data_IF_124364399116
#
_entry.id   IF_124364399116
#
_cell.length_a   1.000
_cell.length_b   1.000
_cell.length_c   1.000
_cell.angle_alpha   90.00
_cell.angle_beta   90.00
_cell.angle_gamma   90.00
#
_symmetry.space_group_name_H-M   'P 1'
#
loop_
_entity.id
_entity.type
_entity.pdbx_description
1 polymer ?
#
# COMPACT_ATOMS: atom_id res chain seq x y z
N UNK A 1 0.13 20.07 10.08
CA UNK A 1 -0.21 18.60 10.21
C UNK A 1 1.09 17.99 9.39
N UNK A 2 1.34 16.99 10.60
CA UNK A 2 3.12 16.54 9.14
C UNK A 2 2.62 16.23 7.97
N UNK A 3 3.32 16.38 7.22
CA UNK A 3 3.18 15.75 5.34
C UNK A 3 3.86 14.49 5.89
N UNK A 4 4.01 13.20 6.30
CA UNK A 4 5.16 11.64 6.28
C UNK A 4 5.43 11.45 5.06
N UNK A 5 4.57 11.62 3.78
CA UNK A 5 4.68 11.61 2.70
C UNK A 5 5.77 12.60 2.12
N UNK A 6 5.41 13.65 2.58
CA UNK A 6 6.37 14.34 1.92
C UNK A 6 8.45 14.43 2.39
N UNK A 7 7.65 14.38 3.44
CA UNK A 7 9.48 14.41 4.30
C UNK A 7 9.91 12.90 4.02
N UNK A 8 9.01 11.79 3.79
CA UNK A 8 9.59 10.40 3.40
C UNK A 8 10.89 10.67 2.01
N UNK A 9 9.77 11.48 0.55
CA UNK A 9 9.89 11.49 -0.60
C UNK A 9 11.30 12.41 -0.37
N UNK A 10 11.36 13.32 -0.21
CA UNK A 10 12.48 14.15 0.21
C UNK A 10 13.61 13.72 0.76
N UNK A 11 13.31 13.23 1.68
CA UNK A 11 14.81 12.04 2.11
C UNK A 11 15.34 11.26 1.40
N UNK A 12 14.46 10.28 0.90
CA UNK A 12 15.33 9.71 -0.35
C UNK A 12 15.49 10.31 -1.40
N UNK A 13 14.92 11.17 -2.04
CA UNK A 13 15.64 12.08 -3.43
C UNK A 13 16.97 12.14 -2.53
N UNK A 14 17.34 12.68 -1.66
CA UNK A 14 18.33 13.69 -1.57
C UNK A 14 19.23 12.53 -0.87
N UNK A 15 19.23 11.32 -0.59
CA UNK A 15 20.00 10.46 -0.75
C UNK A 15 19.88 9.55 -2.22
N UNK A 16 19.65 9.70 -3.20
CA UNK A 16 19.27 9.31 -4.62
C UNK A 16 18.56 7.80 -4.00
N UNK A 17 17.89 6.84 -2.82
CA UNK A 17 17.06 5.62 -3.14
C UNK A 17 15.57 6.10 -3.37
N UNK A 18 15.16 5.40 -3.48
CA UNK A 18 13.73 4.87 -4.12
C UNK A 18 12.91 4.36 -2.80
N UNK A 19 11.66 4.22 -3.04
CA UNK A 19 11.20 4.01 -1.40
C UNK A 19 10.52 2.82 -1.79
N UNK A 20 10.61 1.64 -0.73
CA UNK A 20 10.21 0.49 -0.64
C UNK A 20 8.52 0.25 0.66
N UNK A 21 8.04 -0.20 0.08
CA UNK A 21 6.44 -0.19 0.90
C UNK A 21 5.80 -1.77 0.45
N UNK A 22 5.66 -2.48 1.60
CA UNK A 22 5.47 -3.44 1.41
C UNK A 22 3.65 -3.34 2.31
N UNK A 23 2.89 -4.07 1.50
CA UNK A 23 1.43 -4.08 2.13
C UNK A 23 1.09 -5.74 2.66
N UNK A 24 0.23 -6.02 3.36
CA UNK A 24 -0.24 -6.67 4.18
C UNK A 24 -1.83 -6.72 4.78
N UNK A 25 -2.51 -7.63 4.63
CA UNK A 25 -3.78 -7.47 5.47
C UNK A 25 -3.74 -7.26 6.77
N UNK A 26 -4.12 -6.54 7.32
CA UNK A 26 -4.21 -6.39 9.19
C UNK A 26 -5.40 -7.39 9.76
N UNK A 27 -4.14 -7.92 10.65
CA UNK A 27 -5.26 -9.10 11.49
C UNK A 27 -4.79 -10.20 10.92
N UNK A 28 -4.32 -10.66 9.30
CA UNK A 28 -3.25 -11.98 9.21
C UNK A 28 -1.94 -12.07 10.26
N UNK A 29 -2.08 -13.43 10.55
CA UNK A 29 -2.72 -14.19 10.23
C UNK A 29 -3.76 -14.42 11.83
N UNK A 30 -3.84 -13.54 12.86
CA UNK A 30 -4.65 -12.97 13.73
C UNK A 30 -4.01 -11.56 14.15
N UNK A 31 -5.11 -10.79 15.05
CA UNK A 31 -4.66 -9.46 15.31
C UNK A 31 -3.59 -9.29 16.38
N UNK A 32 -3.00 -10.38 16.83
CA UNK A 32 -2.11 -10.51 18.06
C UNK A 32 -0.83 -10.38 17.52
N UNK A 33 -0.38 -11.43 16.29
CA UNK A 33 0.83 -11.64 15.00
C UNK A 33 1.10 -10.30 14.32
N UNK A 34 -0.25 -10.26 13.89
CA UNK A 34 -0.37 -9.16 12.85
C UNK A 34 0.23 -7.67 13.70
N UNK A 35 0.26 -7.33 14.88
CA UNK A 35 0.96 -6.36 14.78
C UNK A 35 2.33 -6.41 14.83
N UNK A 36 2.96 -7.56 15.26
CA UNK A 36 4.06 -7.78 15.43
C UNK A 36 4.33 -8.24 13.85
N UNK A 37 3.79 -8.57 12.80
CA UNK A 37 4.63 -8.60 11.39
C UNK A 37 4.30 -7.33 11.17
N UNK A 38 3.75 -6.54 11.48
CA UNK A 38 3.77 -5.08 10.75
C UNK A 38 5.09 -4.08 12.02
N UNK A 39 4.98 -4.85 12.89
CA UNK A 39 6.48 -3.87 13.34
C UNK A 39 7.35 -4.09 13.06
N UNK A 40 7.98 -5.75 12.36
CA UNK A 40 8.84 -6.20 12.07
C UNK A 40 9.05 -5.94 10.47
N UNK A 41 8.06 -5.07 9.58
CA UNK A 41 7.98 -4.77 8.42
C UNK A 41 8.80 -3.15 8.53
N UNK A 42 8.70 -2.69 9.35
CA UNK A 42 9.25 -0.93 9.71
C UNK A 42 10.84 -1.67 10.05
N UNK A 43 10.90 -1.86 11.24
CA UNK A 43 12.13 -2.55 11.43
C UNK A 43 13.06 -2.57 10.64
N UNK A 44 12.65 -3.58 10.04
CA UNK A 44 13.55 -4.55 8.74
C UNK A 44 13.74 -3.29 7.24
N UNK A 45 13.08 -2.16 7.56
CA UNK A 45 13.87 -1.45 6.56
C UNK A 45 12.47 -0.89 5.41
N UNK A 46 11.04 -0.89 5.86
CA UNK A 46 10.29 -0.26 5.10
C UNK A 46 10.03 1.22 4.96
N UNK A 47 9.82 2.14 3.98
CA UNK A 47 9.55 3.16 4.25
C UNK A 47 8.57 3.73 4.52
N UNK A 48 7.66 3.00 4.44
CA UNK A 48 5.81 3.21 4.25
C UNK A 48 5.05 1.98 4.97
N UNK A 49 4.51 2.11 4.83
CA UNK A 49 3.30 0.68 5.18
C UNK A 49 2.18 0.75 4.05
N UNK A 50 1.75 -0.06 3.41
CA UNK A 50 -0.10 -0.01 2.66
C UNK A 50 -0.35 -0.99 3.31
N UNK A 51 -1.16 -0.98 4.15
CA UNK A 51 -2.07 -1.97 4.94
C UNK A 51 -3.81 -2.02 4.56
N UNK A 52 -4.38 -3.34 4.59
CA UNK A 52 -5.23 -3.90 3.70
C UNK A 52 -6.07 -3.69 4.77
N UNK A 53 -7.60 -3.50 4.99
CA UNK A 53 -8.63 -3.94 5.99
C UNK A 53 -9.06 -4.79 5.50
N UNK A 54 -9.29 -6.15 6.32
CA UNK A 54 -9.63 -7.34 5.27
C UNK A 54 -11.46 -7.05 5.00
N UNK A 55 -11.64 -7.90 4.04
CA UNK A 55 -13.27 -7.82 3.26
C UNK A 55 -13.38 -9.18 2.65
N UNK A 56 -14.56 -9.49 2.57
CA UNK A 56 -14.70 -11.00 2.62
C UNK A 56 -15.04 -10.67 0.80
N UNK A 57 -15.06 -9.57 -0.18
CA UNK A 57 -15.57 -9.64 -1.51
C UNK A 57 -14.69 -9.14 -2.11
N UNK A 58 -13.03 -9.05 -2.07
CA UNK A 58 -12.25 -8.51 -2.33
C UNK A 58 -11.74 -8.28 -3.83
N UNK A 59 -12.86 -7.58 -4.68
CA UNK A 59 -12.78 -7.86 -6.13
C UNK A 59 -11.61 -7.20 -7.46
N UNK A 60 -10.91 -6.93 -6.47
CA UNK A 60 -9.16 -6.52 -6.89
C UNK A 60 -8.19 -7.37 -6.59
N UNK A 61 -8.40 -8.22 -5.72
CA UNK A 61 -6.95 -8.68 -5.00
C UNK A 61 -6.82 -10.15 -5.57
N UNK A 62 -6.25 -11.11 -5.86
CA UNK A 62 -5.39 -12.64 -6.37
C UNK A 62 -5.90 -13.13 -4.93
N UNK A 63 -5.95 -14.46 -5.16
CA UNK A 63 -5.91 -15.71 -4.30
C UNK A 63 -4.99 -15.45 -3.09
N UNK A 64 -3.89 -14.62 -3.25
CA UNK A 64 -3.09 -14.55 -1.84
C UNK A 64 -3.52 -13.70 -1.25
N UNK A 65 -3.96 -12.75 -1.89
CA UNK A 65 -4.38 -11.50 -0.54
C UNK A 65 -5.64 -12.01 -0.46
N UNK A 66 -6.69 -12.15 -1.26
CA UNK A 66 -8.16 -13.28 -0.52
C UNK A 66 -7.59 -14.14 0.67
N UNK A 67 -7.11 -15.10 0.59
CA UNK A 67 -6.72 -15.88 1.21
C UNK A 67 -6.02 -15.04 2.86
N UNK A 68 -5.48 -14.24 2.61
CA UNK A 68 -5.11 -13.43 3.55
C UNK A 68 -5.74 -12.61 4.73
N UNK A 69 -7.17 -11.97 3.65
CA UNK A 69 -8.04 -11.72 4.10
C UNK A 69 -9.52 -12.28 4.93
N UNK A 70 -9.29 -13.83 4.41
CA UNK A 70 -9.95 -14.88 5.05
C UNK A 70 -9.44 -15.38 6.42
N UNK A 71 -8.30 -15.66 6.64
CA UNK A 71 -7.73 -15.96 8.14
C UNK A 71 -7.73 -14.92 8.48
N UNK A 72 -7.69 -13.43 8.46
CA UNK A 72 -7.64 -12.33 9.44
C UNK A 72 -9.49 -12.18 10.14
N UNK A 73 -10.16 -12.41 8.82
CA UNK A 73 -11.93 -12.63 9.12
C UNK A 73 -12.17 -13.63 10.09
N UNK A 74 -11.56 -14.93 9.88
CA UNK A 74 -11.99 -15.88 10.40
C UNK A 74 -11.12 -15.97 11.85
N UNK A 75 -10.14 -15.15 11.90
CA UNK A 75 -9.47 -14.52 13.57
C UNK A 75 -10.36 -13.45 13.94
N UNK A 76 -11.24 -13.04 13.53
CA UNK A 76 -12.12 -12.46 14.40
C UNK A 76 -11.98 -10.99 14.30
N UNK A 77 -11.16 -10.26 12.90
CA UNK A 77 -10.82 -9.20 13.34
C UNK A 77 -11.72 -8.36 12.30
N UNK A 78 -12.08 -7.23 12.65
CA UNK A 78 -12.88 -6.12 12.58
C UNK A 78 -12.36 -5.00 12.40
N UNK A 79 -12.70 -4.14 11.50
CA UNK A 79 -12.61 -2.57 11.01
C UNK A 79 -11.79 -1.88 12.73
N UNK A 80 -12.91 -1.87 13.60
CA UNK A 80 -12.24 -1.55 14.59
C UNK A 80 -10.98 -1.69 15.45
N UNK A 81 -10.78 -3.31 14.98
CA UNK A 81 -9.35 -4.08 15.67
C UNK A 81 -8.44 -3.52 14.59
N UNK A 82 -8.59 -3.20 13.46
CA UNK A 82 -7.65 -2.97 12.68
C UNK A 82 -7.34 -1.37 13.25
N UNK A 83 -8.36 -0.25 13.45
CA UNK A 83 -7.65 0.48 13.65
C UNK A 83 -7.13 0.62 15.44
N UNK A 84 -7.12 -0.04 16.11
CA UNK A 84 -6.10 -0.04 17.26
C UNK A 84 -5.29 -0.89 17.00
N UNK A 85 -4.66 -1.59 16.14
CA UNK A 85 -3.85 -1.85 15.54
C UNK A 85 -2.89 -1.22 15.13
N UNK A 86 -3.63 -0.36 13.70
CA UNK A 86 -2.71 1.18 13.64
C UNK A 86 -2.57 1.97 14.59
N UNK A 87 -2.91 2.29 15.67
CA UNK A 87 -3.02 3.12 16.51
C UNK A 87 -1.61 2.96 17.31
N UNK A 88 -1.52 1.24 17.65
CA UNK A 88 -0.40 1.02 18.35
C UNK A 88 0.59 0.78 17.35
N UNK A 89 0.47 0.85 16.46
CA UNK A 89 1.93 0.67 15.56
C UNK A 89 2.49 2.44 15.01
N UNK A 90 1.24 3.26 15.02
CA UNK A 90 1.63 4.30 15.22
C UNK A 90 2.65 5.13 15.97
N UNK A 91 2.16 4.92 17.05
CA UNK A 91 2.63 5.03 18.58
C UNK A 91 4.14 4.63 18.59
N UNK A 92 4.54 3.35 18.29
CA UNK A 92 6.03 3.03 17.85
C UNK A 92 6.42 3.66 16.55
N UNK A 93 5.58 4.00 15.89
CA UNK A 93 6.71 4.49 14.51
C UNK A 93 5.77 5.52 13.80
N UNK A 94 6.52 6.89 14.98
CA UNK A 94 5.58 8.52 14.73
C UNK A 94 5.64 9.05 13.45
N UNK A 95 6.63 8.33 12.59
CA UNK A 95 7.22 9.39 11.54
C UNK A 95 7.27 7.89 10.06
N UNK A 96 6.64 6.77 10.36
CA UNK A 96 6.60 6.19 8.81
C UNK A 96 5.04 6.44 8.13
N UNK A 97 4.90 6.88 7.24
CA UNK A 97 3.81 6.86 6.48
C UNK A 97 2.59 5.23 6.50
N UNK A 98 1.57 5.48 6.95
CA UNK A 98 0.38 4.14 6.84
C UNK A 98 -0.27 5.06 6.07
N UNK A 99 -0.13 4.20 4.70
CA UNK A 99 -1.91 4.21 3.96
C UNK A 99 -2.42 2.48 3.74
N UNK A 100 -3.65 2.83 3.86
CA UNK A 100 -4.95 1.68 3.76
C UNK A 100 -5.08 1.75 1.72
N UNK A 101 -5.29 0.25 1.93
CA UNK A 101 -5.67 -0.05 0.72
C UNK A 101 -7.06 -0.96 1.17
N UNK A 102 -8.13 -0.42 0.58
CA UNK A 102 -9.56 -0.76 1.06
C UNK A 102 -10.49 -1.06 -0.22
N UNK A 103 -11.59 -1.35 0.08
CA UNK A 103 -12.60 -1.32 -0.72
C UNK A 103 -14.00 -0.51 -0.45
N UNK A 104 -14.77 0.60 -0.84
CA UNK A 104 -15.83 1.24 -0.95
C UNK A 104 -16.63 1.05 0.20
N UNK A 105 -16.94 -0.81 -0.19
CA UNK A 105 -18.00 -0.56 1.22
C UNK A 105 -17.57 -0.66 2.41
N UNK A 106 -16.36 -0.59 3.12
CA UNK A 106 -15.51 -0.60 4.26
C UNK A 106 -15.81 0.72 4.73
N UNK A 107 -15.96 1.98 3.88
CA UNK A 107 -15.36 3.42 4.21
C UNK A 107 -17.49 3.42 4.28
N UNK A 108 -18.12 3.38 2.88
CA UNK A 108 -19.56 3.73 3.34
C UNK A 108 -20.46 3.06 4.34
N UNK A 109 -19.70 2.07 4.81
CA UNK A 109 -21.23 1.13 5.37
C UNK A 109 -21.29 2.07 7.02
N UNK A 110 -20.53 2.68 7.20
CA UNK A 110 -21.13 3.75 8.70
C UNK A 110 -20.65 4.95 8.47
N UNK A 111 -20.92 4.97 7.28
CA UNK A 111 -20.40 6.46 6.94
C UNK A 111 -18.77 6.96 6.22
N UNK A 112 -19.13 7.90 4.95
CA UNK A 112 -17.97 8.34 4.64
C UNK A 112 -16.82 9.48 5.64
N UNK A 113 -17.37 9.69 5.86
CA UNK A 113 -16.79 11.02 6.99
C UNK A 113 -16.40 10.02 8.09
N UNK A 114 -17.13 9.82 8.89
CA UNK A 114 -16.84 9.05 10.20
C UNK A 114 -15.72 8.09 9.69
N UNK A 115 -16.12 7.14 9.05
CA UNK A 115 -14.74 6.40 8.61
C UNK A 115 -13.12 7.41 8.53
N UNK A 116 -13.47 8.46 7.61
CA UNK A 116 -12.09 9.05 7.41
C UNK A 116 -11.40 9.75 8.75
N UNK A 117 -12.49 10.63 10.00
CA UNK A 117 -12.44 10.31 11.24
C UNK A 117 -11.41 9.57 12.30
N UNK A 118 -11.98 8.50 11.84
CA UNK A 118 -10.96 7.35 12.42
C UNK A 118 -10.23 7.17 11.64
N UNK A 119 -9.79 7.50 10.64
CA UNK A 119 -8.14 7.04 9.87
C UNK A 119 -7.67 8.37 10.40
N UNK A 120 -8.01 9.47 10.53
CA UNK A 120 -7.29 10.59 11.33
C UNK A 120 -6.93 10.21 13.11
N UNK A 121 -7.66 9.31 13.59
CA UNK A 121 -7.66 9.48 15.04
C UNK A 121 -6.16 8.45 15.31
N UNK A 122 -6.80 7.59 14.12
CA UNK A 122 -5.41 6.20 14.54
C UNK A 122 -3.99 6.31 13.55
N UNK A 123 -4.05 7.64 12.96
CA UNK A 123 -2.50 8.32 12.61
C UNK A 123 -2.70 7.75 11.33
N UNK A 124 -3.74 7.43 10.27
CA UNK A 124 -3.22 7.09 8.60
C UNK A 124 -3.30 8.22 8.26
N UNK A 125 -2.10 7.94 7.21
CA UNK A 125 -1.86 9.11 5.99
C UNK A 125 -2.60 9.41 4.90
N UNK A 126 -2.61 8.08 3.96
CA UNK A 126 -3.30 8.02 3.03
C UNK A 126 -4.42 6.66 3.01
N UNK A 127 -5.66 6.61 1.87
CA UNK A 127 -6.38 5.90 1.49
C UNK A 127 -6.80 5.40 0.17
N UNK A 128 -6.08 4.03 -0.37
CA UNK A 128 -6.58 3.99 -1.75
C UNK A 128 -8.25 3.29 -1.98
N UNK A 129 -9.00 3.71 -2.78
CA UNK A 129 -9.96 2.81 -2.06
C UNK A 129 -10.05 2.24 -3.90
N UNK A 130 -9.91 0.75 -4.11
CA UNK A 130 -9.95 0.07 -5.31
C UNK A 130 -10.61 -0.31 -6.08
N UNK A 131 -12.39 0.18 -5.72
CA UNK A 131 -12.88 -0.49 -6.06
C UNK A 131 -13.77 0.94 -6.84
N UNK A 132 -13.54 2.32 -7.02
CA UNK A 132 -14.41 3.37 -6.67
C UNK A 132 -13.38 3.99 -7.78
N UNK A 133 -14.29 3.99 -8.78
CA UNK A 133 -13.58 5.03 -10.61
C UNK A 133 -13.46 6.30 -9.69
N UNK A 134 -11.86 6.90 -10.52
CA UNK A 134 -12.10 8.28 -9.90
C UNK A 134 -13.31 9.49 -10.43
N UNK A 135 -14.10 9.00 -11.04
CA UNK A 135 -15.24 10.10 -11.62
C UNK A 135 -16.11 10.04 -10.71
N UNK A 136 -16.05 8.97 -9.80
CA UNK A 136 -16.73 8.68 -8.45
C UNK A 136 -15.92 9.06 -7.01
N UNK A 137 -14.98 9.34 -7.54
CA UNK A 137 -14.19 9.81 -5.98
C UNK A 137 -14.48 10.56 -5.12
N UNK A 138 -15.31 11.69 -5.91
CA UNK A 138 -15.76 13.03 -5.22
C UNK A 138 -15.61 13.21 -3.75
N UNK A 139 -17.01 12.26 -3.44
CA UNK A 139 -17.57 12.60 -2.13
C UNK A 139 -16.31 11.73 -1.60
N UNK A 140 -15.64 10.91 -1.55
CA UNK A 140 -14.54 10.13 -0.40
C UNK A 140 -13.24 10.90 -0.54
N UNK A 141 -12.97 11.67 -1.70
CA UNK A 141 -12.07 12.65 -1.92
C UNK A 141 -11.55 14.23 -0.83
N UNK A 142 -13.49 14.64 -0.65
CA UNK A 142 -14.24 15.67 -0.11
C UNK A 142 -13.98 15.35 1.57
N UNK A 143 -14.18 13.99 2.12
CA UNK A 143 -14.47 13.76 3.48
C UNK A 143 -12.54 13.22 4.00
N UNK A 144 -11.56 12.60 2.95
CA UNK A 144 -10.59 12.36 2.82
C UNK A 144 -10.09 14.00 3.83
N UNK A 145 -9.97 14.87 2.45
CA UNK A 145 -9.54 15.93 2.86
C UNK A 145 -9.37 16.79 3.79
N UNK A 146 -11.51 16.84 4.39
CA UNK A 146 -11.26 17.69 5.37
C UNK A 146 -10.87 16.93 7.08
N UNK A 147 -10.83 15.47 6.88
CA UNK A 147 -10.11 14.70 7.47
C UNK A 147 -8.57 14.71 8.15
N UNK A 148 -7.56 15.38 6.77
CA UNK A 148 -6.24 15.46 6.65
C UNK A 148 -5.57 14.37 6.24
N UNK A 149 -6.58 13.25 5.35
CA UNK A 149 -6.17 12.31 4.78
C UNK A 149 -5.57 12.26 3.32
N UNK A 150 -4.67 11.55 2.96
CA UNK A 150 -4.67 11.70 1.82
C UNK A 150 -5.20 10.72 0.58
N UNK A 151 -5.70 10.85 -0.43
CA UNK A 151 -6.83 10.31 -1.74
C UNK A 151 -5.37 9.66 -2.48
N UNK A 152 -4.94 8.94 -2.43
CA UNK A 152 -4.09 7.79 -3.33
C UNK A 152 -4.68 6.99 -4.49
N UNK A 153 -4.68 7.66 -5.36
CA UNK A 153 -5.41 6.87 -6.49
C UNK A 153 -4.21 6.41 -7.72
N UNK A 154 -4.83 5.24 -8.41
CA UNK A 154 -4.33 4.01 -9.67
C UNK A 154 -4.33 4.71 -10.89
N UNK A 155 -2.66 4.61 -11.35
CA UNK A 155 -2.59 5.06 -12.99
C UNK A 155 -2.71 3.79 -13.54
N UNK A 156 -3.94 3.05 -14.33
CA UNK A 156 -4.07 2.07 -14.62
C UNK A 156 -2.33 1.54 -15.92
N UNK A 157 -2.37 0.98 -16.35
CA UNK A 157 -1.54 0.41 -17.70
C UNK A 157 -1.87 0.58 -18.98
N UNK A 158 -3.84 0.56 -19.02
CA UNK A 158 -4.35 1.12 -20.35
C UNK A 158 -4.46 2.67 -20.44
N UNK A 159 -4.44 3.57 -19.37
CA UNK A 159 -5.24 4.51 -19.06
C UNK A 159 -4.99 5.60 -20.42
N UNK A 160 -5.89 6.29 -20.68
CA UNK A 160 -5.86 7.42 -21.95
C UNK A 160 -5.33 8.74 -21.37
N UNK A 161 -4.94 9.64 -22.00
CA UNK A 161 -4.25 10.39 -21.52
C UNK A 161 -4.97 11.49 -20.83
N UNK A 162 -6.36 11.92 -21.08
CA UNK A 162 -6.68 12.83 -20.18
C UNK A 162 -7.21 11.59 -18.77
N UNK A 163 -7.12 10.26 -18.70
CA UNK A 163 -7.31 9.36 -17.40
C UNK A 163 -6.14 9.44 -16.50
N UNK A 164 -5.11 9.58 -17.16
CA UNK A 164 -3.43 9.65 -16.30
C UNK A 164 -3.76 10.99 -16.24
N UNK A 165 -3.64 12.07 -16.47
CA UNK A 165 -3.80 13.21 -16.25
C UNK A 165 -4.55 13.87 -14.99
N UNK A 166 -5.99 13.29 -15.09
CA UNK A 166 -7.04 13.10 -13.66
C UNK A 166 -6.27 12.44 -12.93
N UNK A 167 -5.74 11.30 -13.11
CA UNK A 167 -5.12 10.94 -11.65
C UNK A 167 -3.85 11.18 -11.04
N UNK A 168 -2.89 12.08 -11.78
CA UNK A 168 -1.80 13.11 -11.76
C UNK A 168 -2.35 14.17 -10.76
N UNK A 169 -3.70 14.98 -11.53
CA UNK A 169 -4.10 16.16 -10.32
C UNK A 169 -4.63 15.53 -9.26
N UNK A 170 -5.29 14.20 -9.64
CA UNK A 170 -6.32 14.13 -8.09
C UNK A 170 -5.44 13.22 -7.02
N UNK A 171 -4.26 12.38 -7.25
CA UNK A 171 -3.36 12.07 -6.78
C UNK A 171 -3.09 12.92 -5.38
N UNK A 172 -1.99 12.36 -4.18
CA UNK A 172 -1.91 13.10 -2.81
C UNK A 172 -0.77 12.23 -2.39
N UNK A 173 0.05 12.67 -1.72
CA UNK A 173 1.40 11.46 -1.51
C UNK A 173 1.79 11.29 -2.44
N UNK A 174 1.16 9.93 -2.99
CA UNK A 174 1.90 9.06 -3.98
C UNK A 174 0.93 8.91 -4.77
N UNK A 175 1.31 8.20 -5.92
CA UNK A 175 0.27 7.57 -7.23
C UNK A 175 0.48 6.36 -7.81
N UNK A 176 -0.11 5.41 -7.27
CA UNK A 176 0.13 3.84 -7.21
C UNK A 176 0.41 3.83 -9.19
N UNK A 177 0.98 3.14 -9.53
CA UNK A 177 1.20 2.20 -10.43
C UNK A 177 1.24 0.86 -10.87
N UNK A 178 0.24 0.76 -11.83
CA UNK A 178 0.21 -0.55 -12.29
C UNK A 178 0.85 -1.34 -13.15
N UNK A 179 2.13 -2.12 -13.08
CA UNK A 179 2.82 -3.04 -14.05
C UNK A 179 1.83 -3.76 -14.73
N UNK A 180 1.13 -4.01 -14.91
CA UNK A 180 -0.26 -4.69 -15.87
C UNK A 180 -1.38 -4.73 -15.21
N UNK A 181 -2.38 -4.50 -16.09
CA UNK A 181 -3.83 -4.84 -15.84
C UNK A 181 -4.06 -6.54 -15.30
N UNK A 182 -5.42 -6.25 -14.69
CA UNK A 182 -6.13 -7.70 -13.41
C UNK A 182 -5.81 -7.73 -12.19
N UNK A 183 -5.75 -8.27 -11.67
CA UNK A 183 -6.11 -8.96 -10.12
C UNK A 183 -4.30 -8.97 -9.76
N UNK A 184 -4.05 -8.80 -8.27
CA UNK A 184 -2.83 -8.76 -7.69
C UNK A 184 -2.16 -10.05 -7.85
N UNK A 185 -1.24 -10.49 -7.52
CA UNK A 185 -0.12 -12.22 -7.63
C UNK A 185 1.04 -11.75 -8.25
N UNK A 186 1.46 -12.93 -8.00
CA UNK A 186 2.74 -13.05 -8.42
C UNK A 186 3.60 -13.96 -9.80
N UNK A 187 2.37 -14.38 -10.25
CA UNK A 187 2.04 -15.52 -11.17
C UNK A 187 2.67 -15.17 -13.53
N UNK A 188 2.51 -13.63 -13.15
CA UNK A 188 2.75 -12.93 -14.26
C UNK A 188 3.82 -12.10 -14.54
N UNK A 189 5.35 -12.31 -15.09
CA UNK A 189 6.35 -11.68 -14.92
C UNK A 189 6.01 -9.89 -15.41
N UNK A 190 6.35 -9.30 -15.04
CA UNK A 190 6.00 -7.64 -15.72
C UNK A 190 6.55 -7.95 -17.47
N UNK A 191 5.38 -7.49 -18.15
CA UNK A 191 6.16 -7.32 -19.53
C UNK A 191 5.78 -5.87 -20.60
N UNK A 192 5.73 -5.21 -20.03
CA UNK A 192 5.06 -3.96 -20.48
C UNK A 192 6.02 -2.63 -19.68
N UNK A 193 6.68 -2.05 -20.92
CA UNK A 193 7.24 -0.96 -20.26
C UNK A 193 6.38 0.17 -19.90
N UNK A 194 6.49 0.27 -18.55
CA UNK A 194 5.61 1.47 -17.93
C UNK A 194 6.50 2.87 -17.55
N UNK A 195 7.29 2.97 -18.46
CA UNK A 195 8.36 4.11 -18.73
C UNK A 195 7.41 4.71 -19.60
N UNK A 196 6.55 4.84 -20.85
CA UNK A 196 6.04 6.03 -21.70
C UNK A 196 4.39 6.31 -20.12
N UNK A 197 4.12 5.34 -19.57
CA UNK A 197 3.16 5.76 -18.56
C UNK A 197 4.16 6.48 -17.25
N UNK A 198 5.16 6.32 -17.05
CA UNK A 198 5.93 7.43 -15.85
C UNK A 198 5.77 8.65 -16.31
N UNK A 199 6.25 8.53 -17.30
CA UNK A 199 6.54 9.88 -17.94
C UNK A 199 5.47 10.48 -18.56
N UNK A 200 4.26 9.91 -18.79
CA UNK A 200 3.27 10.85 -18.92
C UNK A 200 2.62 11.72 -17.77
N UNK A 201 2.94 10.81 -16.76
CA UNK A 201 2.50 11.42 -15.08
C UNK A 201 3.69 12.53 -14.23
N UNK A 202 4.18 11.81 -15.06
CA UNK A 202 5.67 13.17 -14.64
C UNK A 202 5.54 14.12 -15.08
N UNK A 203 4.79 14.91 -16.80
CA UNK A 203 4.80 15.81 -17.56
C UNK A 203 3.26 16.33 -17.01
N UNK A 204 2.72 15.73 -16.04
CA UNK A 204 1.32 16.63 -15.04
C UNK A 204 1.74 16.56 -13.95
N UNK A 205 2.85 16.45 -13.15
CA UNK A 205 3.18 16.45 -11.67
C UNK A 205 2.86 16.27 -10.71
N UNK A 206 2.28 14.61 -11.56
CA UNK A 206 2.03 13.78 -10.70
C UNK A 206 3.31 13.81 -9.13
N UNK A 207 2.49 13.14 -8.10
CA UNK A 207 3.11 13.10 -6.58
C UNK A 207 4.04 11.93 -7.41
N UNK A 208 5.02 11.33 -6.49
CA UNK A 208 6.13 10.50 -6.26
C UNK A 208 5.23 9.04 -6.90
N UNK A 209 5.59 8.38 -8.04
CA UNK A 209 5.61 7.45 -8.43
C UNK A 209 5.87 5.85 -8.05
N UNK A 210 4.67 5.07 -7.45
CA UNK A 210 5.11 3.91 -6.70
C UNK A 210 4.84 2.71 -7.58
N UNK A 211 5.31 1.93 -7.75
CA UNK A 211 4.89 0.67 -8.76
C UNK A 211 4.39 -0.67 -8.06
N UNK A 212 3.32 -1.41 -8.19
CA UNK A 212 2.57 -1.91 -7.62
C UNK A 212 2.69 -3.18 -8.49
N UNK A 213 1.94 -4.62 -8.11
CA UNK A 213 1.94 -5.57 -8.74
C UNK A 213 3.35 -6.43 -9.40
N UNK A 214 3.60 -7.53 -8.90
CA UNK A 214 4.25 -8.40 -9.36
C UNK A 214 5.59 -8.07 -9.04
N UNK A 215 5.42 -7.36 -7.92
CA UNK A 215 7.19 -7.11 -7.26
C UNK A 215 7.34 -8.28 -6.32
N UNK A 216 8.52 -9.04 -6.21
CA UNK A 216 8.60 -10.20 -5.84
C UNK A 216 10.00 -10.48 -5.09
N UNK A 217 10.87 -9.70 -5.90
CA UNK A 217 11.98 -10.08 -5.80
C UNK A 217 13.34 -8.92 -5.67
N UNK A 218 13.94 -8.85 -5.10
CA UNK A 218 14.88 -7.88 -5.03
C UNK A 218 15.44 -7.32 -6.63
N UNK A 219 15.59 -8.26 -7.50
CA UNK A 219 15.42 -7.67 -9.20
C UNK A 219 14.30 -7.05 -9.58
N UNK A 220 13.06 -7.46 -9.55
CA UNK A 220 11.85 -6.70 -9.92
C UNK A 220 12.10 -5.43 -9.03
N UNK A 221 12.57 -5.27 -8.04
CA UNK A 221 12.61 -3.70 -7.40
C UNK A 221 13.85 -3.35 -7.74
N UNK A 222 15.13 -3.67 -8.89
CA UNK A 222 15.74 -2.71 -9.27
C UNK A 222 15.23 -2.18 -11.21
N UNK A 223 14.82 -2.98 -11.34
CA UNK A 223 13.91 -3.30 -12.77
C UNK A 223 12.98 -1.84 -12.81
N UNK A 224 11.91 -2.05 -11.36
CA UNK A 224 10.97 -1.05 -11.39
C UNK A 224 11.17 0.16 -10.96
N UNK A 225 12.63 0.62 -10.31
CA UNK A 225 13.63 2.00 -10.18
C UNK A 225 14.06 2.28 -11.47
N UNK A 226 14.74 1.56 -12.33
CA UNK A 226 15.07 1.35 -13.36
C UNK A 226 14.35 2.01 -14.59
N UNK A 227 13.12 1.38 -13.91
CA UNK A 227 11.55 2.16 -15.27
C UNK A 227 11.64 3.83 -14.74
N UNK A 228 11.83 4.41 -14.26
CA UNK A 228 11.65 5.49 -13.76
C UNK A 228 10.80 5.82 -11.88
N UNK A 229 10.30 4.85 -11.83
CA UNK A 229 9.47 5.27 -10.72
C UNK A 229 10.29 5.42 -9.53
N UNK A 230 9.68 6.20 -8.27
CA UNK A 230 10.50 6.32 -7.25
C UNK A 230 10.28 5.89 -5.59
N UNK A 231 9.15 4.36 -6.31
CA UNK A 231 9.81 3.71 -5.24
C UNK A 231 8.68 1.98 -5.78
N UNK A 232 8.54 1.16 -5.00
CA UNK A 232 7.89 -0.39 -5.56
C UNK A 232 6.74 -0.29 -4.02
N UNK A 233 5.85 -1.46 -4.10
CA UNK A 233 4.96 -1.82 -3.66
C UNK A 233 5.43 -3.08 -3.63
N UNK A 234 5.29 -4.33 -2.71
CA UNK A 234 5.24 -5.78 -2.54
C UNK A 234 4.08 -6.69 -1.39
N UNK A 235 3.31 -7.00 -2.22
CA UNK A 235 2.28 -7.57 -1.32
C UNK A 235 2.19 -9.13 -1.19
N UNK A 236 2.00 -9.52 -2.51
CA UNK A 236 1.58 -11.10 -2.55
C UNK A 236 2.79 -11.92 -1.85
N UNK A 237 4.23 -11.43 -2.19
CA UNK A 237 5.65 -11.92 -2.12
C UNK A 237 5.40 -11.78 -0.21
N UNK A 238 5.16 -10.62 0.61
CA UNK A 238 5.25 -10.61 1.83
C UNK A 238 3.99 -11.89 2.52
N UNK A 239 3.12 -11.66 2.17
CA UNK A 239 1.90 -12.50 2.49
C UNK A 239 2.56 -13.65 2.45
N UNK A 240 2.65 -14.59 1.23
CA UNK A 240 3.27 -15.56 1.08
C UNK A 240 4.19 -16.27 2.05
N UNK A 241 5.36 -15.30 2.44
CA UNK A 241 6.02 -15.57 3.84
C UNK A 241 4.75 -15.90 5.04
N UNK A 242 4.27 -15.08 5.12
CA UNK A 242 3.47 -15.36 6.39
C UNK A 242 2.66 -16.47 6.60
N UNK A 243 2.13 -16.73 5.29
CA UNK A 243 1.02 -17.89 4.59
C UNK A 243 2.06 -19.51 4.96
N UNK A 244 3.26 -18.89 4.94
CA UNK A 244 4.31 -20.36 4.33
C UNK A 244 4.84 -20.77 6.60
N UNK A 245 3.86 -20.00 7.05
CA UNK A 245 5.17 -20.08 8.01
C UNK A 245 3.58 -19.47 9.32
N UNK A 246 2.52 -19.90 9.09
CA UNK A 246 1.42 -19.85 10.06
C UNK A 246 1.49 -20.54 11.36
N UNK A 247 2.39 -21.66 11.26
CA UNK A 247 2.47 -22.27 13.14
C UNK A 247 4.03 -22.00 13.39
N UNK A 248 4.51 -20.90 12.98
CA UNK A 248 6.21 -21.06 13.42
C UNK A 248 6.70 -19.03 13.61
N UNK A 249 6.03 -18.61 14.75
CA UNK A 249 5.88 -17.36 14.64
C UNK A 249 7.37 -16.23 14.42
N UNK A 250 8.45 -17.31 14.86
CA UNK A 250 9.83 -16.61 15.10
C UNK A 250 10.36 -17.05 13.31
N UNK A 251 10.08 -18.17 12.98
CA UNK A 251 10.39 -18.47 11.51
C UNK A 251 9.82 -17.35 10.63
N UNK A 252 8.10 -17.11 11.06
CA UNK A 252 7.99 -16.02 9.83
C UNK A 252 8.38 -14.64 10.21
N UNK A 253 8.53 -13.99 11.04
CA UNK A 253 9.09 -13.05 11.50
C UNK A 253 10.84 -12.62 10.91
N UNK A 254 11.91 -13.49 11.20
CA UNK A 254 12.83 -13.99 10.27
C UNK A 254 12.95 -13.68 9.25
N UNK A 255 12.12 -14.29 8.40
CA UNK A 255 11.84 -14.50 6.67
C UNK A 255 11.76 -13.43 6.38
N UNK A 256 10.64 -12.47 7.20
CA UNK A 256 10.03 -11.03 6.80
C UNK A 256 10.88 -9.96 7.17
N UNK A 257 11.60 -10.57 8.04
CA UNK A 257 12.98 -9.71 7.88
C UNK A 257 13.84 -9.57 7.27
N UNK A 258 13.95 -10.75 6.68
CA UNK A 258 15.16 -11.18 5.62
C UNK A 258 14.92 -10.59 4.25
N UNK A 259 13.54 -11.02 4.10
CA UNK A 259 13.29 -10.30 2.83
C UNK A 259 12.86 -8.88 2.60
N UNK A 260 12.37 -7.97 3.62
CA UNK A 260 11.96 -6.83 3.65
C UNK A 260 13.60 -5.66 3.43
N UNK A 261 14.77 -6.12 4.64
CA UNK A 261 15.76 -5.86 4.79
C UNK A 261 16.94 -5.99 2.80
N UNK A 262 16.24 -7.04 2.36
CA UNK A 262 16.97 -6.93 1.04
C UNK A 262 16.21 -6.80 -0.26
N UNK A 263 14.73 -6.71 0.33
CA UNK A 263 13.93 -5.74 -0.72
C UNK A 263 14.81 -3.84 -0.80
N UNK A 264 14.83 -3.93 0.53
CA UNK A 264 15.16 -2.37 1.05
C UNK A 264 16.44 -1.99 0.25
N UNK A 265 17.79 -3.38 0.61
CA UNK A 265 18.97 -2.81 -0.07
C UNK A 265 18.58 -2.56 -1.72
N UNK A 266 17.18 -3.49 -2.40
CA UNK A 266 17.66 -3.02 -3.48
C UNK A 266 17.18 -1.81 -4.54
N UNK A 267 16.46 -0.87 -3.56
CA UNK A 267 16.29 0.30 -3.47
C UNK A 267 17.51 1.69 -2.96
N UNK A 268 18.37 0.83 -2.60
CA UNK A 268 19.55 1.99 -3.13
C UNK A 268 20.18 2.15 -3.57
#
# INVERSE_FOLDING_TARGET
MTNRYHDLFTTLKNKNEGAFVPFVAIGDPNPQQSLAVIDTLVNAGADALELGIPFSDPSADGPTIQAASERALDAGTTPDTCFDIIEKIRAKHPTTPIGLLLYANLVASNGIELFFEKCAKAGVDSVLIADVPLRESTPFKAAATAAGIQSIYIAPPNGNPQTLQAVAEQSEGYTYLLSRAGVTGTESKVKMPVTHLIDTLKNHDAPPLLLGFGISTPDDAKQGLASGADGIISGSAVVKIIEKNLNDNDAMLNELTTFISAMKAATI
#
